data_IF_398790384414
#
_entry.id   IF_398790384414
#
_cell.length_a   1.000
_cell.length_b   1.000
_cell.length_c   1.000
_cell.angle_alpha   90.00
_cell.angle_beta   90.00
_cell.angle_gamma   90.00
#
_symmetry.space_group_name_H-M   'P 1'
#
loop_
_entity.id
_entity.type
_entity.pdbx_description
1 polymer ?
#
# COMPACT_ATOMS: atom_id res chain seq x y z
N UNK A 1 -7.95 -59.53 -53.17
CA UNK A 1 -7.31 -60.02 -51.64
C UNK A 1 -5.82 -60.15 -52.56
N UNK A 2 -5.09 -59.27 -51.77
CA UNK A 2 -4.02 -60.05 -51.16
C UNK A 2 -3.17 -58.51 -50.88
N UNK A 3 -2.96 -58.64 -49.23
CA UNK A 3 -2.34 -58.01 -48.44
C UNK A 3 -1.38 -57.04 -48.56
N UNK A 4 -1.32 -55.61 -48.29
CA UNK A 4 -0.15 -54.31 -48.23
C UNK A 4 0.97 -55.36 -47.64
N UNK A 5 1.88 -55.36 -47.80
CA UNK A 5 2.78 -55.71 -46.81
C UNK A 5 3.28 -54.95 -46.27
N UNK A 6 3.67 -54.38 -44.95
CA UNK A 6 3.94 -53.05 -43.21
C UNK A 6 5.03 -53.88 -43.45
N UNK A 7 6.20 -52.58 -44.21
CA UNK A 7 7.64 -52.33 -44.25
C UNK A 7 8.33 -51.31 -42.68
N UNK A 8 8.01 -52.02 -41.38
CA UNK A 8 8.60 -51.46 -40.41
C UNK A 8 9.76 -51.03 -40.75
N UNK A 9 10.60 -49.53 -40.93
CA UNK A 9 11.65 -49.30 -41.25
C UNK A 9 11.89 -49.26 -39.50
N UNK A 10 13.17 -51.00 -39.20
CA UNK A 10 14.10 -50.68 -38.34
C UNK A 10 14.97 -49.67 -38.62
N UNK A 11 15.13 -48.59 -37.52
CA UNK A 11 15.98 -47.52 -37.04
C UNK A 11 17.29 -47.93 -36.61
N UNK A 12 18.34 -47.20 -36.96
CA UNK A 12 19.36 -47.53 -36.82
C UNK A 12 19.70 -47.42 -35.41
N UNK A 13 20.33 -48.17 -34.47
CA UNK A 13 21.23 -47.85 -33.15
C UNK A 13 21.73 -46.14 -33.07
N UNK A 14 22.47 -46.16 -34.31
CA UNK A 14 22.84 -44.91 -34.02
C UNK A 14 22.05 -44.01 -33.75
N UNK A 15 20.79 -43.99 -34.58
CA UNK A 15 19.50 -43.18 -34.99
C UNK A 15 18.81 -43.20 -33.63
N UNK A 16 18.88 -44.14 -32.89
CA UNK A 16 17.90 -44.11 -31.77
C UNK A 16 19.01 -43.07 -30.60
N UNK A 17 20.33 -43.46 -30.48
CA UNK A 17 20.95 -43.04 -29.28
C UNK A 17 20.93 -41.50 -29.78
N UNK A 18 20.85 -41.27 -30.89
CA UNK A 18 21.16 -39.44 -31.29
C UNK A 18 19.34 -38.93 -31.01
N UNK A 19 18.34 -39.43 -31.10
CA UNK A 19 17.26 -39.12 -30.65
C UNK A 19 17.08 -38.91 -28.81
N UNK A 20 17.45 -40.24 -28.56
CA UNK A 20 17.10 -39.88 -27.05
C UNK A 20 18.35 -38.85 -26.53
N UNK A 21 19.30 -38.80 -26.85
CA UNK A 21 19.85 -37.60 -26.63
C UNK A 21 19.39 -36.57 -26.56
N UNK A 22 18.89 -36.10 -27.83
CA UNK A 22 18.29 -34.57 -28.04
C UNK A 22 17.19 -34.70 -27.46
N UNK A 23 16.09 -35.88 -27.09
CA UNK A 23 14.85 -36.00 -26.02
C UNK A 23 15.31 -35.89 -24.92
N UNK A 24 16.66 -36.19 -24.37
CA UNK A 24 17.33 -36.14 -22.66
C UNK A 24 17.78 -34.18 -22.86
N UNK A 25 18.08 -33.75 -23.48
CA UNK A 25 18.51 -32.57 -24.04
C UNK A 25 17.53 -31.46 -23.90
N UNK A 26 16.71 -31.89 -24.36
CA UNK A 26 15.47 -31.32 -24.27
C UNK A 26 14.74 -30.90 -23.00
N UNK A 27 14.63 -32.60 -22.52
CA UNK A 27 14.42 -32.65 -21.21
C UNK A 27 14.99 -31.74 -19.70
N UNK A 28 16.00 -31.70 -20.13
CA UNK A 28 17.11 -30.83 -18.96
C UNK A 28 16.78 -29.48 -19.70
N UNK A 29 17.25 -28.78 -20.60
CA UNK A 29 16.79 -27.71 -20.97
C UNK A 29 15.55 -26.84 -20.39
N UNK A 30 14.13 -27.81 -20.81
CA UNK A 30 13.13 -27.57 -20.17
C UNK A 30 13.08 -27.37 -18.78
N UNK A 31 13.27 -28.77 -18.03
CA UNK A 31 13.58 -28.64 -16.19
C UNK A 31 14.15 -27.07 -16.03
N UNK A 32 15.49 -27.07 -16.28
CA UNK A 32 16.60 -26.06 -16.33
C UNK A 32 15.82 -24.26 -16.09
N UNK A 33 15.03 -24.28 -17.47
CA UNK A 33 14.26 -23.21 -17.96
C UNK A 33 13.51 -23.05 -16.95
N UNK A 34 12.70 -24.28 -16.36
CA UNK A 34 11.45 -24.26 -15.45
C UNK A 34 12.27 -23.77 -14.43
N UNK A 35 12.81 -24.31 -13.57
CA UNK A 35 13.73 -23.81 -12.60
C UNK A 35 14.02 -22.54 -12.64
N UNK A 36 14.77 -22.49 -13.67
CA UNK A 36 15.43 -20.84 -13.59
C UNK A 36 13.93 -19.32 -13.32
N UNK A 37 13.34 -19.90 -13.86
CA UNK A 37 11.86 -19.63 -13.73
C UNK A 37 11.22 -19.34 -12.58
N UNK A 38 10.99 -20.13 -12.04
CA UNK A 38 11.01 -20.56 -10.87
C UNK A 38 11.63 -20.02 -9.48
N UNK A 39 12.76 -20.46 -9.67
CA UNK A 39 13.97 -20.57 -8.46
C UNK A 39 14.77 -19.14 -8.04
N UNK A 40 14.82 -17.88 -9.80
CA UNK A 40 15.58 -16.95 -9.32
C UNK A 40 14.84 -15.95 -10.05
N UNK A 41 14.11 -16.42 -11.05
CA UNK A 41 13.77 -14.93 -12.41
C UNK A 41 12.40 -14.50 -11.91
N UNK A 42 11.52 -15.14 -11.11
CA UNK A 42 10.10 -14.82 -11.10
C UNK A 42 9.87 -13.16 -10.40
N UNK A 43 10.50 -12.89 -9.45
CA UNK A 43 10.59 -11.59 -9.14
C UNK A 43 11.37 -10.48 -9.77
N UNK A 44 12.18 -10.77 -10.29
CA UNK A 44 13.12 -9.93 -10.84
C UNK A 44 12.06 -9.48 -12.21
N UNK A 45 11.76 -10.82 -13.14
CA UNK A 45 10.86 -10.20 -14.20
C UNK A 45 9.59 -9.71 -13.64
N UNK A 46 8.69 -9.71 -12.68
CA UNK A 46 7.45 -9.39 -12.04
C UNK A 46 8.12 -7.80 -12.32
N UNK A 47 9.28 -7.51 -10.91
CA UNK A 47 9.67 -6.09 -11.08
C UNK A 47 10.21 -4.92 -12.58
N UNK A 48 10.48 -5.91 -13.82
CA UNK A 48 11.58 -5.68 -14.99
C UNK A 48 9.59 -5.41 -14.92
N UNK A 49 8.59 -5.76 -15.52
CA UNK A 49 7.12 -5.95 -16.06
C UNK A 49 6.80 -4.83 -15.36
N UNK A 50 7.17 -4.24 -14.14
CA UNK A 50 6.25 -2.90 -13.95
C UNK A 50 7.04 -1.77 -14.18
N UNK A 51 8.71 -1.84 -14.36
CA UNK A 51 9.26 -0.85 -14.47
C UNK A 51 9.37 -0.01 -15.78
N UNK A 52 8.99 -1.17 -16.73
CA UNK A 52 9.64 -1.32 -18.14
C UNK A 52 8.35 -0.05 -18.45
N UNK A 53 6.79 0.01 -18.11
CA UNK A 53 5.86 1.02 -18.47
C UNK A 53 6.57 2.29 -18.01
N UNK A 54 7.30 2.57 -17.14
CA UNK A 54 8.01 3.77 -16.90
C UNK A 54 8.74 4.42 -17.45
N UNK A 55 9.56 3.74 -18.67
CA UNK A 55 10.18 4.05 -19.60
C UNK A 55 9.66 4.87 -21.05
N UNK A 56 8.67 4.37 -20.91
CA UNK A 56 7.59 5.19 -22.22
C UNK A 56 6.58 6.11 -21.46
N UNK A 57 5.98 5.72 -20.03
CA UNK A 57 4.83 6.83 -19.14
C UNK A 57 5.77 7.53 -18.61
N UNK A 58 6.05 8.97 -18.71
CA UNK A 58 6.94 9.80 -17.79
C UNK A 58 5.64 10.20 -16.85
N UNK A 59 6.71 10.25 -15.45
CA UNK A 59 5.79 9.89 -14.16
C UNK A 59 5.10 11.14 -14.11
N UNK A 60 3.89 11.50 -13.97
CA UNK A 60 2.46 11.88 -13.87
C UNK A 60 2.77 12.79 -12.20
N UNK A 61 3.72 13.56 -12.37
CA UNK A 61 3.81 14.27 -10.66
C UNK A 61 2.30 14.73 -10.82
N UNK A 62 1.97 14.20 -9.58
CA UNK A 62 0.66 15.00 -8.33
C UNK A 62 0.84 15.95 -7.84
N UNK A 63 0.90 17.24 -9.05
CA UNK A 63 1.00 18.77 -8.36
C UNK A 63 0.17 19.00 -7.10
N UNK A 64 -0.78 18.31 -7.28
CA UNK A 64 -1.96 18.75 -5.75
C UNK A 64 -1.68 17.54 -4.65
N UNK A 65 -0.92 16.81 -4.75
CA UNK A 65 -0.20 16.12 -3.37
C UNK A 65 1.19 16.81 -3.38
N UNK A 66 1.14 17.05 -1.28
CA UNK A 66 2.18 17.20 -1.22
C UNK A 66 2.68 16.72 -0.32
N UNK A 67 3.65 15.48 -0.10
CA UNK A 67 4.38 14.51 0.86
C UNK A 67 5.39 15.49 1.96
N UNK A 68 4.92 15.93 3.29
CA UNK A 68 5.76 16.15 3.57
C UNK A 68 6.50 15.31 4.58
N UNK A 69 7.57 14.76 4.41
CA UNK A 69 8.76 14.07 5.30
C UNK A 69 9.24 14.98 6.57
N UNK A 70 9.21 14.05 7.65
CA UNK A 70 9.96 14.39 8.88
C UNK A 70 10.85 13.77 9.03
N UNK A 71 12.39 14.97 9.03
CA UNK A 71 13.75 14.46 8.77
C UNK A 71 14.10 13.47 9.81
N UNK A 72 13.92 13.96 11.24
CA UNK A 72 14.64 13.44 12.11
C UNK A 72 13.07 13.41 13.54
N UNK A 73 12.83 11.61 13.70
CA UNK A 73 11.50 11.32 14.19
C UNK A 73 12.37 10.84 15.78
N UNK A 74 13.00 11.87 16.31
CA UNK A 74 13.72 11.26 17.53
C UNK A 74 12.63 11.30 18.37
N UNK A 75 13.18 9.85 18.86
CA UNK A 75 12.06 8.65 19.12
C UNK A 75 11.69 8.64 21.13
N UNK A 76 12.04 9.93 21.35
CA UNK A 76 11.36 10.47 22.66
C UNK A 76 10.15 11.10 22.66
N UNK A 77 9.41 12.00 21.50
CA UNK A 77 8.31 12.23 21.23
C UNK A 77 7.85 13.39 20.25
N UNK A 78 7.48 12.68 19.04
CA UNK A 78 6.94 13.80 17.98
C UNK A 78 6.22 14.97 18.89
N UNK A 79 6.83 16.40 18.96
CA UNK A 79 5.99 17.88 19.45
C UNK A 79 4.53 17.61 18.48
N UNK A 80 3.55 17.42 19.36
CA UNK A 80 2.20 18.09 18.25
C UNK A 80 2.07 19.08 18.68
N UNK A 81 2.56 20.63 19.47
CA UNK A 81 2.43 21.66 19.20
C UNK A 81 3.00 21.71 17.97
N UNK A 82 4.08 21.37 17.27
CA UNK A 82 4.27 21.58 15.59
C UNK A 82 3.64 20.86 14.96
N UNK A 83 2.82 20.03 15.11
CA UNK A 83 1.60 19.26 14.22
C UNK A 83 0.53 20.57 14.10
N UNK A 84 -0.19 20.78 15.66
CA UNK A 84 -1.03 21.95 15.33
C UNK A 84 -0.72 23.24 14.66
N UNK A 85 0.77 23.53 14.53
CA UNK A 85 1.38 25.39 14.04
C UNK A 85 1.29 24.39 12.14
N UNK A 86 1.27 23.49 12.20
CA UNK A 86 1.68 22.85 10.76
C UNK A 86 0.53 23.08 10.23
N UNK A 87 -0.84 22.71 10.68
CA UNK A 87 -2.39 22.16 10.29
C UNK A 87 -2.81 23.68 9.99
N UNK A 88 -2.23 24.58 10.84
CA UNK A 88 -2.71 26.29 10.62
C UNK A 88 -1.96 26.65 9.08
N UNK A 89 -1.03 26.73 9.12
CA UNK A 89 0.00 26.93 7.92
C UNK A 89 -0.63 26.03 6.33
N UNK A 90 -1.01 24.75 7.15
CA UNK A 90 -1.09 24.02 5.42
C UNK A 90 -3.04 24.57 5.52
N UNK A 91 -3.79 25.07 5.76
CA UNK A 91 -5.23 25.36 6.18
C UNK A 91 -5.26 26.80 5.48
N UNK A 92 -3.90 28.04 5.65
CA UNK A 92 -3.50 28.96 4.94
C UNK A 92 -3.46 28.80 3.59
N UNK A 93 -2.23 27.50 3.53
CA UNK A 93 -2.09 27.51 1.84
C UNK A 93 -3.10 26.70 1.03
N UNK A 94 -4.22 26.52 1.76
CA UNK A 94 -5.60 25.72 1.12
C UNK A 94 -5.48 24.34 0.98
N UNK A 95 -4.96 23.68 1.67
CA UNK A 95 -5.11 22.41 1.71
C UNK A 95 -6.38 21.86 1.67
N UNK A 96 -6.69 20.89 0.92
CA UNK A 96 -8.33 20.17 1.37
C UNK A 96 -8.81 19.15 2.27
N UNK A 97 -7.50 18.56 2.39
CA UNK A 97 -6.93 17.16 3.07
C UNK A 97 -5.46 17.14 3.59
N UNK A 98 -5.64 16.79 4.76
CA UNK A 98 -4.04 16.34 5.34
C UNK A 98 -4.24 14.62 5.97
N UNK A 99 -3.59 13.80 5.59
CA UNK A 99 -3.29 12.55 5.98
C UNK A 99 -1.81 12.16 6.85
N UNK A 100 -2.18 12.26 7.77
CA UNK A 100 -0.99 12.05 8.75
C UNK A 100 -0.67 10.00 8.76
N UNK A 101 0.26 9.93 8.36
CA UNK A 101 1.31 8.85 8.23
C UNK A 101 1.83 8.13 9.32
N UNK A 102 0.80 8.80 10.68
CA UNK A 102 2.13 8.62 11.88
C UNK A 102 1.06 8.32 12.58
N UNK A 103 1.43 7.35 13.94
CA UNK A 103 0.65 7.00 14.50
C UNK A 103 0.84 7.66 16.00
N UNK A 104 -0.72 7.80 16.40
CA UNK A 104 -0.69 9.02 17.92
C UNK A 104 -1.74 8.19 18.76
N UNK A 105 -1.19 6.76 19.22
CA UNK A 105 -1.71 6.09 20.19
C UNK A 105 -1.22 6.57 21.48
N UNK A 106 -0.14 7.07 21.97
CA UNK A 106 0.05 7.42 23.15
C UNK A 106 -0.81 8.78 23.64
N UNK A 107 -0.96 8.84 24.48
CA UNK A 107 -1.04 10.70 25.01
C UNK A 107 0.40 11.91 25.14
N UNK A 108 0.20 12.54 24.83
CA UNK A 108 1.34 13.51 24.71
C UNK A 108 1.68 13.75 26.48
N UNK A 109 3.22 14.17 26.76
CA UNK A 109 3.46 14.06 28.14
C UNK A 109 2.85 15.01 28.81
N UNK A 110 2.30 16.04 27.96
CA UNK A 110 1.54 17.30 28.77
C UNK A 110 0.36 17.25 27.70
N UNK A 111 -1.07 17.09 28.29
CA UNK A 111 -2.68 16.82 28.03
C UNK A 111 -2.79 18.08 26.90
N UNK A 112 -1.99 19.53 27.61
CA UNK A 112 -2.53 20.67 26.85
C UNK A 112 -2.00 20.27 25.62
N UNK A 113 -0.98 19.91 25.07
CA UNK A 113 -0.24 19.74 23.54
C UNK A 113 -1.28 18.74 23.03
N UNK A 114 -2.23 18.23 23.22
CA UNK A 114 -2.82 17.63 22.58
C UNK A 114 -4.28 17.73 22.34
N UNK A 115 -4.84 18.59 23.87
CA UNK A 115 -5.70 19.82 23.44
C UNK A 115 -5.68 20.48 22.34
N UNK A 116 -4.52 21.35 21.85
CA UNK A 116 -3.84 22.28 21.46
C UNK A 116 -4.12 21.75 20.04
N UNK A 117 -3.61 20.46 19.29
CA UNK A 117 -3.88 19.76 18.35
C UNK A 117 -5.24 19.75 18.14
N UNK A 118 -5.84 18.99 18.88
CA UNK A 118 -6.94 18.05 18.74
C UNK A 118 -8.05 19.70 18.15
N UNK A 119 -7.71 20.82 18.92
CA UNK A 119 -8.48 22.53 18.73
C UNK A 119 -8.15 22.81 17.17
N UNK A 120 -6.79 22.58 17.17
CA UNK A 120 -6.37 23.07 15.28
C UNK A 120 -6.69 22.10 14.32
N UNK A 121 -6.75 20.78 14.55
CA UNK A 121 -7.59 20.31 13.71
C UNK A 121 -9.39 20.50 13.28
N UNK A 122 -9.87 20.33 14.21
CA UNK A 122 -11.35 21.20 13.96
C UNK A 122 -11.62 22.59 13.62
N UNK A 123 -10.51 23.90 13.82
CA UNK A 123 -10.62 24.25 12.81
C UNK A 123 -9.98 24.68 11.68
N UNK A 124 -9.08 23.49 11.21
CA UNK A 124 -8.78 23.31 9.78
C UNK A 124 -9.78 22.77 9.04
N UNK A 125 -10.78 22.09 9.61
CA UNK A 125 -11.68 21.10 8.99
C UNK A 125 -12.61 21.93 8.86
N UNK A 126 -13.14 23.48 9.56
CA UNK A 126 -14.02 24.00 9.05
C UNK A 126 -15.14 24.14 10.22
N UNK A 127 -14.97 23.06 11.60
CA UNK A 127 -16.27 22.66 12.38
C UNK A 127 -15.58 23.27 13.53
N UNK A 128 -16.99 23.45 14.17
CA UNK A 128 -16.48 23.73 15.64
C UNK A 128 -16.73 22.20 16.93
N UNK A 129 -16.52 22.41 18.32
CA UNK A 129 -16.69 21.65 18.64
C UNK A 129 -17.64 20.80 19.11
N UNK A 130 -18.90 20.92 18.65
CA UNK A 130 -19.65 20.44 18.47
C UNK A 130 -19.96 19.48 17.05
N UNK A 131 -19.00 19.88 16.19
CA UNK A 131 -18.71 18.97 14.82
C UNK A 131 -19.35 19.74 13.67
N UNK A 132 -20.54 20.78 14.11
CA UNK A 132 -21.05 21.79 13.39
C UNK A 132 -20.48 22.46 12.07
N UNK A 133 -21.05 22.75 10.96
CA UNK A 133 -19.94 23.32 10.10
C UNK A 133 -20.05 25.23 10.56
N UNK A 134 -18.80 25.79 10.83
CA UNK A 134 -18.63 27.20 10.76
C UNK A 134 -19.00 27.93 9.13
N UNK A 135 -19.55 28.50 9.61
CA UNK A 135 -20.38 29.15 8.53
C UNK A 135 -18.76 30.18 8.01
N UNK A 136 -18.41 29.93 6.26
CA UNK A 136 -17.90 30.33 5.64
C UNK A 136 -16.13 30.26 5.56
N UNK A 137 -16.11 29.22 7.04
CA UNK A 137 -14.82 28.53 6.62
C UNK A 137 -14.96 27.04 5.54
N UNK A 138 -14.14 27.18 4.86
CA UNK A 138 -13.77 25.93 3.94
C UNK A 138 -14.00 24.83 4.58
N UNK A 139 -15.00 23.51 4.23
CA UNK A 139 -15.01 21.92 4.39
C UNK A 139 -13.79 21.25 4.15
N UNK A 140 -12.76 20.86 5.50
CA UNK A 140 -11.83 20.05 5.22
C UNK A 140 -11.58 18.92 5.70
N UNK A 141 -10.39 18.39 5.88
CA UNK A 141 -10.28 16.45 6.05
C UNK A 141 -9.50 16.40 6.58
N UNK A 142 -9.26 15.46 7.57
CA UNK A 142 -7.88 15.06 8.50
C UNK A 142 -8.47 13.45 8.54
N UNK A 143 -7.44 13.08 8.02
CA UNK A 143 -7.17 11.11 8.63
C UNK A 143 -5.97 10.99 9.36
N UNK A 144 -5.84 10.14 10.34
CA UNK A 144 -5.12 9.57 11.24
C UNK A 144 -4.41 7.91 10.80
N UNK A 145 -3.45 7.74 10.94
CA UNK A 145 -2.95 6.33 10.72
C UNK A 145 -3.66 5.55 12.10
N UNK A 146 -3.68 4.06 11.90
CA UNK A 146 -4.24 3.37 12.84
C UNK A 146 -2.93 2.27 12.49
N UNK A 147 -2.28 1.90 13.85
CA UNK A 147 -1.25 1.19 14.04
C UNK A 147 -1.97 -0.66 14.08
N UNK A 148 -1.36 -1.77 13.70
CA UNK A 148 -1.40 -3.06 13.49
C UNK A 148 -0.43 -4.10 14.06
N UNK A 149 -0.92 -4.69 15.06
CA UNK A 149 0.16 -5.10 15.99
C UNK A 149 -0.41 -6.73 15.55
N UNK A 150 0.62 -7.68 14.68
CA UNK A 150 0.16 -9.07 14.88
C UNK A 150 0.83 -9.88 16.04
N UNK A 151 -0.40 -10.95 17.09
CA UNK A 151 0.67 -11.62 17.93
C UNK A 151 -0.16 -12.94 17.80
N UNK A 152 0.38 -14.13 18.20
CA UNK A 152 0.36 -15.47 18.32
C UNK A 152 -0.25 -16.08 19.45
N UNK A 153 -1.46 -16.17 19.00
CA UNK A 153 -2.28 -16.51 20.47
C UNK A 153 -2.74 -18.15 20.41
N UNK A 154 -2.63 -19.29 21.24
CA UNK A 154 -2.71 -20.14 21.45
C UNK A 154 -2.39 -21.24 19.45
N UNK A 155 -1.48 -20.69 19.03
CA UNK A 155 -1.49 -21.36 17.18
C UNK A 155 -1.98 -20.50 16.64
N UNK A 156 -3.16 -19.72 16.65
CA UNK A 156 -3.71 -18.14 16.02
C UNK A 156 -3.10 -17.24 15.49
N UNK A 157 -2.54 -16.87 14.76
CA UNK A 157 -2.41 -15.01 14.57
C UNK A 157 -3.28 -14.53 14.52
N UNK A 158 -3.47 -13.62 15.99
CA UNK A 158 -4.19 -12.71 16.08
C UNK A 158 -3.81 -11.26 16.01
N UNK A 159 -4.70 -10.39 15.04
CA UNK A 159 -4.48 -8.90 14.58
C UNK A 159 -5.12 -7.92 15.60
N UNK A 160 -4.48 -7.31 15.94
CA UNK A 160 -4.85 -5.85 17.08
C UNK A 160 -5.05 -4.29 16.69
N UNK A 161 -5.93 -3.68 16.05
CA UNK A 161 -5.70 -2.43 15.56
C UNK A 161 -5.21 -1.66 16.90
N UNK A 162 -4.47 -0.59 16.77
CA UNK A 162 -3.80 0.28 17.45
C UNK A 162 -4.50 1.61 16.93
N UNK A 163 -5.93 2.22 17.44
CA UNK A 163 -5.94 3.40 16.67
C UNK A 163 -5.15 4.43 17.66
N UNK A 164 -5.57 5.77 17.02
CA UNK A 164 -5.09 6.93 17.84
C UNK A 164 -5.59 7.11 19.31
N UNK A 165 -4.99 8.13 19.90
CA UNK A 165 -5.87 8.41 21.16
C UNK A 165 -6.94 8.80 21.02
N UNK A 166 -8.16 8.85 22.20
CA UNK A 166 -9.44 9.11 21.81
C UNK A 166 -9.82 10.60 21.61
N UNK A 167 -8.62 11.55 22.05
CA UNK A 167 -9.11 12.96 22.36
C UNK A 167 -8.72 13.39 20.43
N UNK A 168 -7.69 12.74 19.81
CA UNK A 168 -7.18 13.24 18.36
C UNK A 168 -8.51 12.35 17.49
N UNK A 169 -8.74 11.19 17.94
CA UNK A 169 -10.45 10.39 16.87
C UNK A 169 -11.04 11.71 17.33
N UNK A 170 -11.54 12.13 18.29
CA UNK A 170 -12.48 13.01 18.55
C UNK A 170 -12.31 14.25 17.90
N UNK A 171 -10.94 14.65 16.64
CA UNK A 171 -10.97 15.84 16.47
C UNK A 171 -11.12 15.80 14.45
N UNK A 172 -10.05 14.36 14.10
CA UNK A 172 -10.09 13.59 12.81
C UNK A 172 -11.68 13.54 12.23
N UNK A 173 -11.51 12.94 11.10
CA UNK A 173 -12.92 12.60 10.47
C UNK A 173 -12.48 11.57 10.33
N UNK A 174 -11.49 10.60 10.43
CA UNK A 174 -11.74 9.70 10.29
C UNK A 174 -10.21 8.99 10.73
N UNK A 175 -10.05 7.59 10.86
CA UNK A 175 -8.40 6.73 10.95
C UNK A 175 -8.84 6.01 10.46
N UNK A 176 -7.48 5.35 9.52
CA UNK A 176 -7.47 4.25 8.68
C UNK A 176 -5.93 3.13 8.71
N UNK A 177 -6.21 2.05 8.40
CA UNK A 177 -5.01 1.33 8.23
C UNK A 177 -3.98 2.17 6.94
N UNK A 178 -2.47 1.84 8.14
CA UNK A 178 -1.57 2.32 7.08
C UNK A 178 -0.97 0.64 6.77
N UNK A 179 -0.73 0.48 5.66
CA UNK A 179 -0.21 -0.87 4.77
C UNK A 179 0.59 -0.32 3.71
N UNK A 180 1.40 -0.56 4.00
CA UNK A 180 2.78 -0.26 2.80
C UNK A 180 3.42 -1.62 2.79
N UNK A 181 3.12 -2.31 1.53
CA UNK A 181 3.98 -3.19 1.75
C UNK A 181 5.66 -3.27 0.78
N UNK A 182 6.41 -3.29 1.58
CA UNK A 182 7.38 -2.41 1.08
C UNK A 182 8.27 -3.89 0.49
N UNK A 183 9.09 -3.43 -0.76
CA UNK A 183 9.92 -4.75 -1.43
C UNK A 183 11.33 -4.51 -1.13
N UNK A 184 11.98 -5.43 -1.40
CA UNK A 184 13.47 -5.78 -1.27
C UNK A 184 14.13 -4.56 -1.30
N UNK A 185 14.11 -3.42 -2.01
CA UNK A 185 14.27 -1.84 -2.29
C UNK A 185 13.68 -1.19 -1.79
N UNK A 186 12.69 -0.75 -0.47
CA UNK A 186 12.02 0.12 0.06
C UNK A 186 10.80 0.74 -1.09
N UNK A 187 10.78 0.40 -1.85
CA UNK A 187 9.83 0.84 -3.49
C UNK A 187 8.73 0.31 -2.76
N UNK A 188 7.61 0.81 -2.61
CA UNK A 188 5.93 0.60 -2.61
C UNK A 188 5.86 0.28 -3.94
N UNK A 189 4.98 -0.84 -4.13
CA UNK A 189 4.72 -1.11 -5.55
C UNK A 189 3.16 -2.04 -5.38
N UNK A 190 2.74 -2.17 -4.10
CA UNK A 190 1.59 -2.21 -3.98
C UNK A 190 0.63 -1.71 -3.31
N UNK A 191 -0.13 -1.26 -3.83
CA UNK A 191 -1.38 -0.39 -2.58
C UNK A 191 -2.64 -1.11 -2.03
N UNK A 192 -2.15 -1.40 -0.35
CA UNK A 192 -3.27 -1.80 0.09
C UNK A 192 -4.42 -0.94 0.77
N UNK A 193 -5.87 -1.32 0.22
CA UNK A 193 -6.94 -0.21 -0.46
C UNK A 193 -8.04 -1.02 0.99
N UNK A 194 -7.22 -1.93 1.50
CA UNK A 194 -7.97 -1.68 2.64
C UNK A 194 -8.39 -3.78 3.17
N UNK A 195 -8.91 -4.24 4.31
CA UNK A 195 -9.47 -5.26 4.86
C UNK A 195 -10.32 -5.16 4.35
N UNK A 196 -11.64 -6.47 4.33
CA UNK A 196 -12.95 -6.38 4.04
C UNK A 196 -13.44 -5.41 4.90
N UNK A 197 -13.51 -5.64 5.99
CA UNK A 197 -13.84 -4.93 7.27
C UNK A 197 -13.79 -3.65 7.48
N UNK A 198 -12.70 -3.22 7.17
CA UNK A 198 -11.61 -1.37 7.33
C UNK A 198 -11.23 -0.58 5.79
N UNK A 199 -11.46 -0.35 5.50
CA UNK A 199 -10.71 0.60 4.48
C UNK A 199 -9.48 1.18 4.69
N UNK A 200 -8.38 1.45 4.13
CA UNK A 200 -6.91 1.54 4.16
C UNK A 200 -7.05 3.34 3.73
N UNK A 201 -6.13 3.91 4.91
CA UNK A 201 -6.10 5.31 5.20
C UNK A 201 -6.45 6.02 3.88
N UNK A 202 -5.91 5.72 2.39
CA UNK A 202 -5.40 6.22 1.24
C UNK A 202 -6.73 6.41 0.90
N UNK A 203 -7.83 5.25 0.89
CA UNK A 203 -9.15 5.05 0.19
C UNK A 203 -9.79 5.78 0.87
N UNK A 204 -9.99 6.03 2.52
CA UNK A 204 -10.45 6.82 3.29
C UNK A 204 -10.56 8.19 2.68
N UNK A 205 -9.39 8.61 2.20
CA UNK A 205 -8.96 10.30 1.87
C UNK A 205 -9.51 9.88 0.66
N UNK A 206 -9.08 9.35 -0.23
CA UNK A 206 -9.74 9.52 -1.67
C UNK A 206 -11.22 10.11 -1.53
N UNK A 207 -12.21 8.70 -0.99
CA UNK A 207 -13.68 8.95 -0.73
C UNK A 207 -14.47 9.94 -0.51
N UNK A 208 -13.46 10.53 0.69
CA UNK A 208 -13.99 11.91 1.27
C UNK A 208 -13.33 13.24 0.09
N UNK A 209 -12.29 12.77 -0.43
CA UNK A 209 -12.79 13.81 -1.56
C UNK A 209 -13.19 13.90 -2.80
N UNK A 210 -13.80 12.75 -3.01
CA UNK A 210 -15.00 13.26 -4.40
C UNK A 210 -14.23 11.84 -5.34
N UNK A 211 -12.98 10.90 -4.72
CA UNK A 211 -12.52 10.22 -5.65
C UNK A 211 -13.92 9.18 -6.25
N UNK A 212 -13.65 8.75 -7.49
CA UNK A 212 -14.42 7.63 -7.76
C UNK A 212 -13.72 6.60 -7.75
N UNK A 213 -14.38 5.56 -6.75
CA UNK A 213 -14.23 4.94 -5.72
C UNK A 213 -15.19 3.49 -6.02
N UNK A 214 -14.74 2.14 -6.60
CA UNK A 214 -15.57 0.98 -6.67
C UNK A 214 -15.42 -0.42 -5.57
N UNK A 215 -16.08 -0.41 -4.96
CA UNK A 215 -15.89 -1.39 -3.62
C UNK A 215 -15.60 -2.46 -4.20
N UNK A 216 -15.81 -2.99 -5.54
CA UNK A 216 -15.48 -4.73 -6.07
C UNK A 216 -13.33 -3.92 -5.98
N UNK A 217 -13.47 -2.83 -6.63
CA UNK A 217 -11.81 -2.38 -7.15
C UNK A 217 -10.95 -2.25 -5.12
N UNK A 218 -12.00 -2.35 -3.85
CA UNK A 218 -11.39 -1.95 -2.65
C UNK A 218 -10.70 -3.75 -2.16
N UNK A 219 -11.61 -4.26 -2.50
CA UNK A 219 -11.74 -5.86 -2.39
C UNK A 219 -10.56 -6.50 -2.73
N UNK A 220 -9.76 -6.19 -3.84
CA UNK A 220 -8.35 -6.70 -4.66
C UNK A 220 -7.42 -6.91 -3.74
N UNK A 221 -7.17 -7.85 -3.28
CA UNK A 221 -6.02 -7.77 -2.60
C UNK A 221 -4.73 -7.36 -3.14
N UNK A 222 -4.74 -7.35 -4.34
CA UNK A 222 -3.18 -6.68 -4.74
C UNK A 222 -3.30 -5.71 -6.03
N UNK A 223 -3.63 -4.17 -5.70
CA UNK A 223 -3.11 -3.25 -6.65
C UNK A 223 -2.04 -3.09 -6.53
N UNK A 224 -1.03 -2.90 -7.73
CA UNK A 224 0.17 -2.99 -8.03
C UNK A 224 -0.13 -1.10 -8.66
N UNK A 225 0.73 -0.89 -8.37
CA UNK A 225 1.67 0.84 -9.02
C UNK A 225 2.02 0.79 -9.96
N UNK A 226 1.77 1.19 -11.21
CA UNK A 226 2.23 1.22 -12.36
C UNK A 226 2.41 3.12 -12.52
#
# INVERSE_FOLDING_TARGET
MSSQSNAERKTSRVERNVRLSAALAGIVLTVAAGYLALSRMGGALTYLSYDLPFLAYPDKTADEVRIVYLDELDGSSLDRSNQAALLDKLGEAGARAVVYDLIFDLPSKDPEVDEAFAAAMLRFRGVDENWDPIKGAPRRHIFLACGRESYEQAGAIVERLIPPNDQLIGAADDFGLVALVTGKNFTVRELITGTPDEPSLTWKAAAALGGELDEEDRLNPKRWLN
#
